data_IF_722442273962
#
_entry.id   IF_722442273962
#
_cell.length_a   1.000
_cell.length_b   1.000
_cell.length_c   1.000
_cell.angle_alpha   90.00
_cell.angle_beta   90.00
_cell.angle_gamma   90.00
#
_symmetry.space_group_name_H-M   'P 1'
#
loop_
_entity.id
_entity.type
_entity.pdbx_description
1 polymer ?
#
# COMPACT_ATOMS: atom_id res chain seq x y z
N UNK A 1 -2.03 8.95 5.24
CA UNK A 1 -2.44 8.06 4.14
C UNK A 1 -2.23 8.44 2.55
N UNK A 2 -2.94 9.90 2.60
CA UNK A 2 -3.30 10.43 0.92
C UNK A 2 -2.01 11.38 0.83
N UNK A 3 -1.28 11.68 1.28
CA UNK A 3 0.09 12.33 0.76
C UNK A 3 1.15 11.15 -0.20
N UNK A 4 1.34 9.99 0.42
CA UNK A 4 1.86 9.01 -0.39
C UNK A 4 0.96 8.24 -2.08
N UNK A 5 0.04 8.28 -1.53
CA UNK A 5 -1.18 7.78 -3.08
C UNK A 5 -1.58 8.44 -4.03
N UNK A 6 -1.48 7.77 -4.99
CA UNK A 6 -2.62 8.51 -6.23
C UNK A 6 -3.69 8.85 -5.55
N UNK A 7 -5.03 10.21 -5.89
CA UNK A 7 -6.02 10.16 -5.36
C UNK A 7 -7.30 8.98 -6.04
N UNK A 8 -6.66 8.33 -6.98
CA UNK A 8 -7.57 7.23 -7.57
C UNK A 8 -7.88 6.20 -6.78
N UNK A 9 -6.30 5.83 -6.20
CA UNK A 9 -6.27 4.44 -5.56
C UNK A 9 -7.10 4.75 -4.14
N UNK A 10 -6.60 6.32 -3.34
CA UNK A 10 -7.38 6.30 -2.79
C UNK A 10 -8.83 6.49 -2.77
N UNK A 11 -9.46 6.92 -3.47
CA UNK A 11 -10.81 6.71 -3.85
C UNK A 11 -11.23 4.92 -3.81
N UNK A 12 -10.54 4.42 -4.53
CA UNK A 12 -11.05 2.78 -4.58
C UNK A 12 -10.52 2.29 -3.38
N UNK A 13 -9.46 2.51 -2.52
CA UNK A 13 -9.84 2.29 -1.07
C UNK A 13 -10.53 2.56 -0.04
N UNK A 14 -11.06 3.99 -0.07
CA UNK A 14 -12.37 4.21 0.51
C UNK A 14 -13.31 3.68 0.39
N UNK A 15 -13.67 2.62 -0.87
CA UNK A 15 -15.18 1.94 -1.39
C UNK A 15 -14.56 0.59 -1.17
N UNK A 16 -13.63 -0.36 -0.89
CA UNK A 16 -13.73 -0.86 -0.50
C UNK A 16 -13.56 -0.89 0.89
N UNK A 17 -14.20 -1.48 2.07
CA UNK A 17 -14.31 -1.06 3.41
C UNK A 17 -13.44 -1.44 4.71
N UNK A 18 -12.10 -1.03 4.37
CA UNK A 18 -11.25 -1.07 4.85
C UNK A 18 -11.58 0.23 6.37
N UNK A 19 -11.87 -1.00 7.21
CA UNK A 19 -11.89 0.43 8.55
C UNK A 19 -10.60 0.57 8.50
N UNK A 20 -10.86 2.10 8.56
CA UNK A 20 -9.00 2.16 8.96
C UNK A 20 -8.26 2.27 9.91
N UNK A 21 -7.16 1.02 9.61
CA UNK A 21 -6.58 0.28 10.64
C UNK A 21 -6.66 0.62 12.27
N UNK A 22 -7.14 -0.30 12.86
CA UNK A 22 -7.85 -0.33 13.81
C UNK A 22 -6.57 -0.80 14.71
N UNK A 23 -6.45 0.65 15.64
CA UNK A 23 -4.80 0.87 16.53
C UNK A 23 -3.86 -0.25 16.40
N UNK A 24 -4.57 -1.47 16.15
CA UNK A 24 -3.54 -2.39 16.35
C UNK A 24 -2.89 -2.89 14.78
N UNK A 25 -2.94 -2.46 13.73
CA UNK A 25 -2.22 -2.36 12.71
C UNK A 25 -1.01 -2.44 12.46
N UNK A 26 -0.22 -4.32 12.29
CA UNK A 26 0.95 -4.05 12.25
C UNK A 26 1.41 -5.06 10.83
N UNK A 27 2.67 -3.99 10.36
CA UNK A 27 3.49 -4.62 9.02
C UNK A 27 3.79 -6.12 9.91
N UNK A 28 3.75 -7.80 9.40
CA UNK A 28 4.35 -8.48 9.94
C UNK A 28 5.46 -8.70 9.08
N UNK A 29 5.24 -8.10 7.34
CA UNK A 29 6.19 -8.62 5.98
C UNK A 29 6.53 -7.91 5.54
N UNK A 30 7.14 -7.27 5.38
CA UNK A 30 7.46 -6.21 4.05
C UNK A 30 8.58 -7.24 3.55
N UNK A 31 8.35 -7.28 1.77
CA UNK A 31 9.44 -7.19 0.45
C UNK A 31 9.34 -6.23 -0.19
N UNK A 32 10.16 -5.92 -0.59
CA UNK A 32 10.73 -4.71 -1.61
C UNK A 32 11.26 -5.34 -3.04
N UNK A 33 10.71 -5.31 -3.91
CA UNK A 33 11.62 -5.67 -5.22
C UNK A 33 11.88 -4.71 -6.50
N UNK A 34 12.80 -3.84 -5.88
CA UNK A 34 12.99 -2.95 -7.11
C UNK A 34 13.25 -3.44 -8.61
N UNK A 35 12.35 -2.70 -8.97
CA UNK A 35 11.90 -3.27 -10.71
C UNK A 35 13.07 -2.26 -11.73
N UNK A 36 13.15 -1.12 -11.45
CA UNK A 36 14.03 0.21 -11.80
C UNK A 36 14.47 1.14 -11.11
N UNK A 37 15.22 2.34 -11.49
CA UNK A 37 15.81 3.13 -10.49
C UNK A 37 14.67 4.25 -10.24
N UNK A 38 13.25 3.78 -10.53
CA UNK A 38 11.93 4.83 -10.43
C UNK A 38 10.84 4.27 -9.70
N UNK A 39 10.85 2.58 -9.74
CA UNK A 39 9.77 2.08 -9.64
C UNK A 39 10.10 0.91 -8.52
N UNK A 40 9.51 0.75 -7.43
CA UNK A 40 9.27 -0.31 -6.48
C UNK A 40 8.34 -1.00 -6.18
N UNK A 41 8.32 -2.26 -6.62
CA UNK A 41 7.07 -2.84 -5.94
C UNK A 41 7.06 -3.51 -4.54
N UNK A 42 6.00 -3.49 -3.80
CA UNK A 42 6.15 -4.09 -2.27
C UNK A 42 5.50 -5.06 -2.14
N UNK A 43 5.36 -6.30 -1.67
CA UNK A 43 4.58 -6.54 -0.70
C UNK A 43 4.26 -6.64 0.05
N UNK A 44 3.13 -6.15 1.13
CA UNK A 44 3.21 -6.04 2.27
C UNK A 44 2.31 -7.10 3.22
N UNK A 45 2.66 -7.90 3.94
CA UNK A 45 1.58 -8.81 4.70
C UNK A 45 1.03 -7.78 6.00
N UNK A 46 0.01 -7.38 6.16
CA UNK A 46 -0.53 -6.66 7.23
C UNK A 46 -1.64 -7.57 8.19
N UNK A 47 -0.76 -7.68 9.38
CA UNK A 47 -2.48 -8.13 10.53
C UNK A 47 -3.19 -6.67 11.35
N UNK A 48 -4.02 -7.22 11.28
CA UNK A 48 -5.21 -6.22 11.76
C UNK A 48 -5.91 -6.99 12.94
N UNK A 49 -7.05 -6.19 13.77
CA UNK A 49 -7.57 -6.61 15.08
C UNK A 49 -8.92 -7.91 14.37
N UNK A 50 -8.51 -7.94 13.31
CA UNK A 50 -9.61 -8.43 12.95
C UNK A 50 -9.14 -9.65 11.83
N UNK A 51 -8.04 -9.29 10.98
CA UNK A 51 -8.12 -10.19 9.76
C UNK A 51 -6.23 -9.68 9.63
N UNK A 52 -5.95 -10.65 8.75
CA UNK A 52 -4.72 -10.21 8.05
C UNK A 52 -4.78 -10.52 6.38
N UNK A 53 -4.57 -9.70 6.09
CA UNK A 53 -4.00 -9.11 4.83
C UNK A 53 -2.92 -8.85 3.99
N UNK A 54 -2.93 -9.50 2.44
CA UNK A 54 -1.55 -9.68 1.64
C UNK A 54 -1.77 -8.39 1.03
N UNK A 55 -1.23 -7.25 0.86
CA UNK A 55 -1.16 -6.02 -0.09
C UNK A 55 -0.13 -6.23 -1.07
N UNK A 56 -0.24 -6.23 -2.38
CA UNK A 56 0.96 -5.84 -3.27
C UNK A 56 0.79 -4.08 -3.78
N UNK A 57 2.46 -3.71 -3.51
CA UNK A 57 1.78 -2.33 -3.79
C UNK A 57 2.78 -1.80 -5.09
N UNK A 58 2.68 -1.02 -6.11
CA UNK A 58 3.61 -0.18 -6.80
C UNK A 58 4.30 1.23 -5.99
N UNK A 59 5.16 1.51 -5.99
CA UNK A 59 5.94 2.70 -5.57
C UNK A 59 6.74 3.05 -7.20
N UNK A 60 6.29 4.22 -7.06
CA UNK A 60 7.35 4.81 -8.26
C UNK A 60 7.70 6.20 -7.64
N UNK A 61 8.86 6.87 -8.22
CA UNK A 61 9.21 7.88 -8.16
C UNK A 61 8.59 9.06 -9.21
N UNK A 62 7.74 10.12 -8.44
CA UNK A 62 7.17 11.28 -8.84
C UNK A 62 7.67 12.42 -8.15
N UNK A 63 8.10 13.37 -9.58
CA UNK A 63 8.85 14.43 -8.95
C UNK A 63 9.85 14.21 -7.70
N UNK A 64 10.65 13.75 -7.55
CA UNK A 64 11.49 13.11 -5.77
C UNK A 64 11.13 12.49 -4.84
N UNK A 65 9.24 12.23 -5.21
CA UNK A 65 8.43 11.67 -4.14
C UNK A 65 8.01 10.37 -4.35
N UNK A 66 8.36 9.19 -3.32
CA UNK A 66 7.96 7.98 -3.65
C UNK A 66 6.09 7.97 -3.32
N UNK A 67 5.86 7.42 -5.03
CA UNK A 67 4.34 7.48 -4.74
C UNK A 67 3.53 6.22 -4.78
N UNK A 68 2.47 5.51 -3.95
CA UNK A 68 1.87 4.52 -4.75
C UNK A 68 1.35 4.62 -5.55
N UNK A 69 1.36 3.87 -6.98
CA UNK A 69 0.59 4.32 -8.11
C UNK A 69 -0.03 2.91 -8.54
N UNK A 70 0.02 1.88 -7.45
CA UNK A 70 -0.98 0.63 -7.64
C UNK A 70 -1.12 -0.15 -6.36
N UNK A 71 -2.29 -0.80 -6.42
CA UNK A 71 -2.43 -1.29 -4.56
C UNK A 71 -3.37 -2.65 -5.18
N UNK A 72 -2.74 -4.06 -4.94
CA UNK A 72 -4.01 -4.98 -5.15
C UNK A 72 -3.77 -5.50 -3.78
N UNK A 73 -5.20 -6.19 -3.54
CA UNK A 73 -5.32 -6.74 -2.07
C UNK A 73 -6.06 -7.83 -2.28
N UNK A 74 -5.57 -9.17 -1.92
CA UNK A 74 -5.85 -10.74 -1.77
C UNK A 74 -6.30 -11.00 -0.19
#
# INVERSE_FOLDING_TARGET
>A
MRRWLLPELYGALTTVHLSPCARSTRPIHVRTCPIDAATTEAAVIVSTAARTYALALRLEEYRGRWMMTALELA
#
